data_IF_324713127610
#
_entry.id   IF_324713127610
#
_cell.length_a   1.000
_cell.length_b   1.000
_cell.length_c   1.000
_cell.angle_alpha   90.00
_cell.angle_beta   90.00
_cell.angle_gamma   90.00
#
_symmetry.space_group_name_H-M   'P 1'
#
loop_
_entity.id
_entity.type
_entity.pdbx_description
1 polymer ?
#
# COMPACT_ATOMS: atom_id res chain seq x y z
N UNK A 1 18.45 -6.81 -11.12
CA UNK A 1 17.92 -6.39 -9.89
C UNK A 1 16.60 -7.67 -10.45
N UNK A 2 16.32 -8.08 -9.37
CA UNK A 2 14.75 -9.08 -9.12
C UNK A 2 14.02 -8.50 -10.33
N UNK A 3 13.42 -9.20 -10.94
CA UNK A 3 11.87 -8.92 -11.34
C UNK A 3 10.77 -7.86 -10.71
N UNK A 4 10.14 -7.04 -10.52
CA UNK A 4 9.43 -6.66 -10.05
C UNK A 4 7.98 -7.67 -10.42
N UNK A 5 7.82 -8.74 -9.80
CA UNK A 5 6.37 -8.92 -10.07
C UNK A 5 5.32 -8.72 -9.93
N UNK A 6 4.72 -8.25 -11.55
CA UNK A 6 3.17 -7.17 -11.39
C UNK A 6 2.45 -8.50 -11.21
N UNK A 7 1.57 -7.84 -10.49
CA UNK A 7 0.38 -8.11 -10.44
C UNK A 7 -0.60 -7.04 -10.62
N UNK A 8 -0.97 -7.11 -11.92
CA UNK A 8 -1.70 -6.17 -12.18
C UNK A 8 -3.08 -6.62 -12.43
N UNK A 9 -3.99 -6.20 -11.71
CA UNK A 9 -5.75 -6.70 -11.64
C UNK A 9 -6.23 -5.20 -11.84
N UNK A 10 -6.96 -5.07 -12.93
CA UNK A 10 -7.59 -3.67 -13.55
C UNK A 10 -9.14 -3.95 -13.48
N UNK A 11 -10.07 -3.04 -12.99
CA UNK A 11 -11.48 -3.10 -13.11
C UNK A 11 -12.32 -2.44 -14.07
N UNK A 12 -11.36 -2.03 -15.66
CA UNK A 12 -11.50 -1.59 -16.67
C UNK A 12 -11.43 -2.52 -18.11
N UNK A 13 -11.84 -1.87 -18.92
CA UNK A 13 -12.24 -2.67 -20.32
C UNK A 13 -10.46 -3.64 -20.72
N UNK A 14 -11.07 -4.59 -20.71
CA UNK A 14 -10.00 -6.15 -21.11
C UNK A 14 -8.64 -5.55 -21.79
N UNK A 15 -9.10 -5.29 -22.81
CA UNK A 15 -8.49 -4.36 -23.73
C UNK A 15 -7.84 -3.66 -23.59
N UNK A 16 -8.23 -2.31 -22.89
CA UNK A 16 -7.03 -1.27 -22.13
C UNK A 16 -6.22 -1.79 -21.10
N UNK A 17 -6.48 -3.00 -20.56
CA UNK A 17 -5.86 -3.63 -19.75
C UNK A 17 -4.98 -4.59 -19.86
N UNK A 18 -5.12 -5.38 -20.80
CA UNK A 18 -4.23 -5.97 -21.82
C UNK A 18 -2.75 -5.12 -22.08
N UNK A 19 -3.01 -4.06 -22.79
CA UNK A 19 -2.11 -2.86 -23.55
C UNK A 19 -1.43 -2.24 -22.45
N UNK A 20 -2.20 -1.63 -21.48
CA UNK A 20 -1.80 -1.19 -19.63
C UNK A 20 -0.53 -2.10 -19.39
N UNK A 21 -1.22 -3.29 -19.37
CA UNK A 21 -0.34 -4.40 -18.30
C UNK A 21 0.79 -4.62 -19.25
N UNK A 22 0.58 -4.76 -20.00
CA UNK A 22 2.00 -4.94 -21.44
C UNK A 22 3.48 -4.20 -21.26
N UNK A 23 2.34 -2.79 -21.23
CA UNK A 23 3.60 -2.10 -21.10
C UNK A 23 4.16 -1.71 -19.65
N UNK A 24 3.20 -1.60 -18.86
CA UNK A 24 4.02 -1.64 -17.19
C UNK A 24 5.05 -2.84 -17.04
N UNK A 25 4.11 -4.26 -17.39
CA UNK A 25 5.42 -5.45 -17.40
C UNK A 25 7.01 -4.64 -18.01
N UNK A 26 6.76 -4.56 -19.59
CA UNK A 26 8.11 -4.24 -20.09
C UNK A 26 8.77 -3.11 -19.27
N UNK A 27 8.17 -2.02 -19.04
CA UNK A 27 9.05 -1.13 -18.06
C UNK A 27 9.70 -1.62 -17.14
N UNK A 28 9.03 -2.45 -16.29
CA UNK A 28 9.47 -2.68 -14.97
C UNK A 28 10.16 -3.88 -15.04
N UNK A 29 10.62 -4.57 -16.28
CA UNK A 29 11.60 -5.97 -16.48
C UNK A 29 12.69 -5.27 -16.69
N UNK A 30 12.83 -3.91 -17.55
CA UNK A 30 14.09 -3.20 -17.58
C UNK A 30 14.38 -2.43 -16.52
N UNK A 31 13.80 -2.26 -15.52
CA UNK A 31 13.74 -0.89 -14.39
C UNK A 31 14.50 -2.01 -13.42
N UNK A 32 13.81 -2.68 -12.90
CA UNK A 32 13.79 -3.38 -11.48
C UNK A 32 13.75 -4.84 -11.31
N UNK A 33 14.62 -5.78 -10.51
CA UNK A 33 14.12 -6.97 -10.07
C UNK A 33 14.36 -7.04 -8.56
N UNK A 34 13.61 -5.93 -8.00
CA UNK A 34 13.50 -5.92 -6.52
C UNK A 34 12.21 -6.61 -6.50
N UNK A 35 12.08 -6.82 -5.72
CA UNK A 35 10.74 -7.79 -5.04
C UNK A 35 9.56 -6.66 -4.54
N UNK A 36 8.56 -6.68 -5.61
CA UNK A 36 7.85 -5.82 -5.15
C UNK A 36 6.12 -6.30 -6.67
N UNK A 37 4.90 -5.38 -6.42
CA UNK A 37 4.16 -5.75 -6.94
C UNK A 37 3.09 -4.64 -6.88
N UNK A 38 2.75 -4.50 -8.40
CA UNK A 38 2.05 -3.79 -8.71
C UNK A 38 0.43 -3.71 -8.31
N UNK A 39 -0.31 -2.97 -8.01
CA UNK A 39 -1.68 -3.58 -8.38
C UNK A 39 -2.77 -2.40 -8.70
N UNK A 40 -3.25 -1.99 -9.59
CA UNK A 40 -4.13 -1.18 -10.51
C UNK A 40 -5.40 -1.65 -10.65
N UNK A 41 -6.35 -0.11 -10.10
CA UNK A 41 -7.30 -0.50 -9.53
C UNK A 41 -8.36 -0.53 -8.01
N UNK A 42 -9.13 -0.27 -7.55
CA UNK A 42 -9.43 0.11 -6.46
C UNK A 42 -9.78 -1.11 -5.87
N UNK A 43 -9.51 -1.38 -4.35
CA UNK A 43 -10.32 -2.34 -3.80
C UNK A 43 -11.81 -1.94 -3.09
N UNK A 44 -12.10 -2.43 -3.13
CA UNK A 44 -13.70 -2.46 -2.91
C UNK A 44 -13.89 -3.22 -1.45
N UNK A 45 -15.55 -3.23 -0.66
CA UNK A 45 -15.34 -3.59 0.15
C UNK A 45 -15.59 -4.86 0.08
N UNK A 46 -14.96 -5.83 1.02
CA UNK A 46 -15.17 -7.44 1.18
C UNK A 46 -13.62 -8.31 0.15
N UNK A 47 -13.13 -6.74 -0.61
CA UNK A 47 -11.60 -7.35 -1.29
C UNK A 47 -10.40 -7.42 -0.27
N UNK A 48 -9.93 -8.79 -0.33
CA UNK A 48 -8.71 -9.03 0.36
C UNK A 48 -7.35 -9.18 -0.74
N UNK A 49 -6.69 -8.25 -0.13
CA UNK A 49 -5.37 -8.13 -1.34
C UNK A 49 -3.89 -8.58 -0.25
N UNK A 50 -3.79 -10.06 -0.12
CA UNK A 50 -2.32 -10.05 0.14
C UNK A 50 -1.41 -10.91 -0.17
N UNK A 51 0.25 -10.13 -0.35
CA UNK A 51 1.61 -10.15 -0.67
C UNK A 51 2.15 -10.50 0.10
N UNK A 52 2.99 -11.01 -0.33
CA UNK A 52 4.38 -11.70 0.40
C UNK A 52 5.39 -10.80 0.36
N UNK A 53 5.67 -9.62 -0.60
CA UNK A 53 6.35 -8.61 -1.01
C UNK A 53 5.38 -7.21 -0.98
N UNK A 54 6.29 -6.18 -0.86
CA UNK A 54 5.66 -4.85 -0.81
C UNK A 54 5.00 -4.48 -2.10
N UNK A 55 3.72 -3.43 -1.53
CA UNK A 55 2.86 -3.66 -2.66
C UNK A 55 2.19 -1.92 -2.92
N UNK A 56 2.51 -2.07 -4.05
CA UNK A 56 2.12 -0.09 -4.62
C UNK A 56 0.71 -0.20 -4.93
N UNK A 57 -0.36 -0.06 -4.64
CA UNK A 57 -1.61 -0.11 -5.51
C UNK A 57 -2.07 1.43 -6.04
N UNK A 58 -2.35 1.29 -7.31
CA UNK A 58 -2.45 2.46 -8.18
C UNK A 58 -3.74 2.76 -7.63
N UNK A 59 -4.49 3.43 -6.70
CA UNK A 59 -6.21 3.53 -6.78
C UNK A 59 -6.36 3.33 -5.31
N UNK A 60 -7.60 3.19 -4.86
CA UNK A 60 -8.28 3.60 -3.38
C UNK A 60 -8.37 2.26 -2.31
N UNK A 61 -8.08 2.30 -1.48
CA UNK A 61 -8.71 1.38 -0.35
C UNK A 61 -10.00 1.50 0.20
N UNK A 62 -10.97 0.85 -0.19
CA UNK A 62 -12.30 1.35 0.48
C UNK A 62 -12.46 0.92 1.71
N UNK A 63 -13.34 1.58 2.58
CA UNK A 63 -13.95 1.03 3.42
C UNK A 63 -14.06 -0.85 3.66
N UNK A 64 -14.11 -1.40 4.51
CA UNK A 64 -14.27 -3.02 4.20
C UNK A 64 -13.18 -3.88 3.19
N UNK A 65 -12.10 -2.82 2.46
CA UNK A 65 -11.22 -3.83 1.81
C UNK A 65 -9.92 -4.08 3.15
N UNK A 66 -9.47 -5.18 2.52
CA UNK A 66 -7.98 -5.60 3.64
C UNK A 66 -6.99 -5.42 2.23
N UNK A 67 -5.53 -4.81 2.92
CA UNK A 67 -4.39 -4.97 2.13
C UNK A 67 -3.66 -5.45 3.07
N UNK A 68 -2.82 -7.14 2.88
CA UNK A 68 -1.55 -7.63 4.27
C UNK A 68 -0.55 -7.64 2.95
N UNK A 69 0.19 -7.17 3.86
CA UNK A 69 2.15 -7.12 3.17
C UNK A 69 2.92 -7.62 4.38
N UNK A 70 3.70 -8.85 3.30
CA UNK A 70 5.05 -8.68 4.46
C UNK A 70 5.81 -7.78 4.51
N UNK A 71 5.90 -7.09 3.13
CA UNK A 71 6.65 -5.67 3.22
C UNK A 71 6.22 -4.55 3.80
N UNK A 72 5.94 -3.61 2.83
CA UNK A 72 6.13 -1.84 2.61
C UNK A 72 4.34 -1.68 1.73
N UNK A 73 3.45 -1.22 2.24
CA UNK A 73 2.44 -0.70 1.38
C UNK A 73 2.14 1.24 0.75
N UNK A 74 2.28 1.31 -0.43
CA UNK A 74 2.36 2.33 -1.11
C UNK A 74 0.78 2.27 -1.64
N UNK A 75 0.07 3.58 -1.42
CA UNK A 75 -1.33 3.68 -1.92
C UNK A 75 -1.16 5.05 -2.73
N UNK A 76 -1.23 4.98 -3.94
CA UNK A 76 -1.51 5.88 -4.51
C UNK A 76 -2.99 6.35 -4.95
N UNK A 77 -3.38 6.82 -3.70
CA UNK A 77 -4.64 7.07 -3.94
C UNK A 77 -5.26 6.99 -2.27
N UNK A 78 -6.51 7.08 -1.76
CA UNK A 78 -6.81 7.19 -0.35
C UNK A 78 -6.72 5.66 0.73
N UNK A 79 -6.67 5.93 1.22
CA UNK A 79 -6.71 4.39 2.07
C UNK A 79 -8.03 4.80 3.56
N UNK A 80 -8.64 4.03 3.43
CA UNK A 80 -9.78 4.10 4.19
C UNK A 80 -10.70 3.02 4.98
N UNK A 81 -10.05 1.46 4.37
CA UNK A 81 -9.99 0.44 4.44
C UNK A 81 -8.94 -0.07 5.82
N UNK A 82 -8.52 -1.16 5.89
CA UNK A 82 -7.83 -1.88 6.84
C UNK A 82 -5.90 -2.65 5.95
N UNK A 83 -5.63 -1.84 6.50
CA UNK A 83 -4.10 -1.88 5.79
C UNK A 83 -2.99 -2.55 7.07
N UNK A 84 -2.19 -3.41 6.35
CA UNK A 84 -1.27 -4.09 7.43
C UNK A 84 0.09 -4.55 6.33
N UNK A 85 1.28 -3.64 6.94
CA UNK A 85 2.48 -3.67 6.10
C UNK A 85 3.14 -4.59 7.69
N UNK A 86 4.50 -5.19 7.22
CA UNK A 86 5.08 -6.23 7.60
C UNK A 86 4.57 -7.23 8.73
N UNK A 87 3.79 -7.83 7.93
CA UNK A 87 2.70 -8.89 8.52
C UNK A 87 3.83 -10.14 8.87
N UNK A 88 4.54 -10.46 8.53
CA UNK A 88 5.63 -11.26 9.31
C UNK A 88 6.67 -10.92 10.73
N UNK A 89 6.36 -9.14 11.27
CA UNK A 89 7.26 -9.00 11.89
C UNK A 89 8.18 -8.02 11.59
N UNK A 90 7.95 -7.05 10.26
CA UNK A 90 8.95 -6.46 10.17
C UNK A 90 8.79 -4.99 10.37
N UNK A 91 9.42 -4.67 11.21
CA UNK A 91 8.91 -3.43 12.38
C UNK A 91 9.39 -2.27 11.79
N UNK A 92 10.38 -2.45 10.44
CA UNK A 92 10.76 -1.16 9.22
C UNK A 92 9.67 -1.21 8.59
N UNK A 93 8.80 -1.84 8.52
CA UNK A 93 7.78 -1.23 7.25
C UNK A 93 6.91 -0.27 7.62
N UNK A 94 6.92 0.56 6.44
CA UNK A 94 5.66 1.49 6.33
C UNK A 94 4.50 1.57 5.01
N UNK A 95 3.58 2.40 5.60
CA UNK A 95 2.51 2.65 4.89
C UNK A 95 2.55 3.77 4.34
N UNK A 96 2.46 4.30 3.29
CA UNK A 96 2.07 5.33 2.59
C UNK A 96 0.87 5.84 1.42
N UNK A 97 0.04 6.84 1.46
CA UNK A 97 -1.09 7.16 0.93
C UNK A 97 -1.08 8.42 0.73
N UNK A 98 -1.93 8.84 -0.52
CA UNK A 98 -2.25 10.26 -0.80
C UNK A 98 -3.11 10.76 0.35
N UNK A 99 -3.94 9.94 0.58
CA UNK A 99 -5.19 10.25 1.87
C UNK A 99 -4.98 9.23 2.87
N UNK A 100 -4.35 9.51 4.10
CA UNK A 100 -3.85 8.76 5.04
C UNK A 100 -5.36 8.68 6.20
N UNK A 101 -6.49 7.81 6.14
CA UNK A 101 -7.29 7.88 6.78
C UNK A 101 -7.72 6.51 7.02
N UNK A 102 -6.99 5.13 7.52
CA UNK A 102 -7.57 3.80 7.57
C UNK A 102 -8.47 3.39 8.71
N UNK A 103 -9.21 2.61 8.88
CA UNK A 103 -10.49 2.07 9.32
C UNK A 103 -9.47 1.58 10.26
N UNK A 104 -8.29 0.67 10.04
CA UNK A 104 -7.51 -0.25 10.66
C UNK A 104 -6.06 -0.37 10.45
N UNK A 105 -5.38 0.18 11.07
CA UNK A 105 -3.75 -0.04 10.72
C UNK A 105 -2.73 -0.74 11.59
N UNK A 106 -2.20 -1.52 10.41
CA UNK A 106 -1.09 -2.64 11.38
C UNK A 106 -0.03 -2.21 11.29
N UNK A 107 1.48 -2.53 11.74
CA UNK A 107 2.56 -2.34 10.92
C UNK A 107 3.71 -4.11 12.28
N UNK A 108 3.72 -4.52 11.45
CA UNK A 108 4.18 -5.53 12.27
C UNK A 108 3.13 -6.44 13.52
N UNK A 109 3.34 -6.23 14.35
CA UNK A 109 2.91 -6.67 15.92
C UNK A 109 1.86 -5.24 16.28
N UNK A 110 1.87 -4.34 15.98
CA UNK A 110 1.30 -3.16 16.25
C UNK A 110 -0.13 -2.84 15.59
N UNK A 111 -1.03 -2.55 16.11
CA UNK A 111 -2.30 -1.61 15.74
C UNK A 111 -2.65 -0.90 16.03
N UNK A 112 -3.00 0.32 15.38
CA UNK A 112 -3.83 1.35 15.52
C UNK A 112 -4.95 1.49 15.02
N UNK A 113 -6.04 1.32 15.98
CA UNK A 113 -7.45 1.90 14.86
C UNK A 113 -8.00 3.40 14.95
N UNK A 114 -9.39 3.66 14.49
CA UNK A 114 -9.40 5.32 13.85
C UNK A 114 -9.31 5.73 15.32
N UNK A 115 -9.62 5.17 16.52
CA UNK A 115 -9.44 6.21 17.91
C UNK A 115 -8.25 6.94 18.22
N UNK A 116 -6.97 5.82 17.63
CA UNK A 116 -5.63 6.15 18.18
C UNK A 116 -5.51 7.01 17.56
N UNK A 117 -5.83 7.43 15.94
CA UNK A 117 -4.64 8.35 14.79
C UNK A 117 -5.73 9.59 14.95
N UNK A 118 -5.70 10.14 16.19
CA UNK A 118 -6.67 11.55 16.59
C UNK A 118 -5.77 13.02 15.40
N UNK A 119 -4.69 12.68 14.98
CA UNK A 119 -4.12 13.55 14.54
C UNK A 119 -4.16 13.71 12.66
N UNK A 120 -4.91 14.10 12.37
CA UNK A 120 -5.58 13.98 10.90
C UNK A 120 -4.17 14.67 10.16
N UNK A 121 -3.04 13.84 9.47
CA UNK A 121 -2.54 14.48 8.66
C UNK A 121 -3.15 14.83 7.32
N UNK A 122 -3.22 15.50 6.54
CA UNK A 122 -3.93 16.07 5.62
C UNK A 122 -3.04 15.91 4.32
N UNK A 123 -3.37 15.55 3.74
CA UNK A 123 -2.46 14.90 2.28
C UNK A 123 -1.67 14.01 2.14
N UNK A 124 -0.62 14.06 1.22
CA UNK A 124 0.40 12.82 1.25
C UNK A 124 0.98 11.98 2.66
N UNK A 125 0.97 11.32 3.09
CA UNK A 125 1.53 11.24 4.59
C UNK A 125 1.92 9.16 4.61
N UNK A 126 2.97 9.48 5.58
CA UNK A 126 3.60 7.88 5.76
C UNK A 126 3.61 7.38 7.37
N UNK A 127 2.85 6.58 7.29
CA UNK A 127 2.79 5.88 8.77
C UNK A 127 4.36 4.62 9.21
N UNK A 128 5.11 5.08 9.72
CA UNK A 128 5.78 4.35 10.45
C UNK A 128 5.50 3.70 12.05
N UNK A 129 6.27 2.42 12.53
CA UNK A 129 6.14 2.15 13.78
C UNK A 129 7.53 2.74 14.56
N UNK A 130 7.25 3.26 15.44
CA UNK A 130 8.13 4.07 16.58
C UNK A 130 8.43 3.27 18.03
N UNK A 131 8.85 2.36 18.62
CA UNK A 131 8.97 1.35 19.76
C UNK A 131 7.49 0.88 20.02
N UNK A 132 6.40 1.46 20.18
CA UNK A 132 5.24 0.71 20.41
C UNK A 132 4.26 1.87 19.72
N UNK A 133 4.37 2.43 18.93
CA UNK A 133 3.27 2.97 18.39
C UNK A 133 3.13 3.05 17.09
N UNK A 134 2.55 3.87 16.14
CA UNK A 134 1.96 3.88 14.80
C UNK A 134 2.21 5.69 14.83
N UNK A 135 3.42 6.19 14.14
CA UNK A 135 3.26 7.21 14.21
C UNK A 135 3.12 7.95 12.11
N UNK A 136 2.00 8.98 12.18
CA UNK A 136 1.92 9.48 10.70
C UNK A 136 2.45 10.89 10.45
N UNK A 137 3.31 10.71 9.45
CA UNK A 137 3.83 12.17 9.07
C UNK A 137 3.45 12.35 7.84
N UNK A 138 3.54 13.63 7.77
CA UNK A 138 3.70 14.32 6.09
C UNK A 138 4.49 13.52 5.44
N UNK A 139 4.66 13.45 3.60
CA UNK A 139 5.24 13.11 3.47
C UNK A 139 6.44 14.28 2.83
N UNK A 140 6.05 15.24 2.90
CA UNK A 140 6.97 16.49 2.68
C UNK A 140 8.22 16.57 3.59
N UNK A 141 7.99 16.17 4.91
CA UNK A 141 8.99 16.47 6.10
C UNK A 141 9.77 15.04 6.14
N UNK A 142 9.58 14.23 5.29
CA UNK A 142 10.58 13.02 5.18
C UNK A 142 12.30 13.49 4.74
N UNK A 143 13.16 13.40 5.70
CA UNK A 143 14.28 13.53 5.02
C UNK A 143 14.91 12.25 4.22
N UNK A 144 15.38 12.99 2.71
CA UNK A 144 15.89 11.39 2.15
C UNK A 144 17.19 11.40 1.88
#
# INVERSE_FOLDING_TARGET
>A
MSLIHIVCIFDTNENTERLYKKAVEDSLNSLSRKEGQFYKGTLRQRQVLETEQSIIILGDVEFGATVVSKGNIVVLGAVRGTVHAGATGDRNAFITALSMKPHVMKIADIVSTHTYLQDEVAGPSIARLDDKRIYIDPLENLEW
#
